data_IF_825028921904
#
_entry.id   IF_825028921904
#
_cell.length_a   1.000
_cell.length_b   1.000
_cell.length_c   1.000
_cell.angle_alpha   90.00
_cell.angle_beta   90.00
_cell.angle_gamma   90.00
#
_symmetry.space_group_name_H-M   'P 1'
#
loop_
_entity.id
_entity.type
_entity.pdbx_description
1 polymer ?
#
# COMPACT_ATOMS: atom_id res chain seq x y z
N UNK A 1 -22.46 -63.06 30.21
CA UNK A 1 -21.62 -63.35 29.05
C UNK A 1 -20.40 -64.60 29.73
N UNK A 2 -20.24 -65.56 28.88
CA UNK A 2 -19.41 -67.06 29.19
C UNK A 2 -20.30 -67.66 28.50
N UNK A 3 -19.93 -69.04 28.43
CA UNK A 3 -20.46 -70.55 28.51
C UNK A 3 -21.83 -70.52 30.29
N UNK A 4 -21.07 -70.16 31.04
CA UNK A 4 -21.94 -69.91 32.20
C UNK A 4 -22.36 -68.48 32.54
N UNK A 5 -22.74 -68.09 31.95
CA UNK A 5 -23.39 -66.82 32.20
C UNK A 5 -22.45 -65.90 33.27
N UNK A 6 -21.54 -66.37 33.84
CA UNK A 6 -20.30 -66.13 35.18
C UNK A 6 -20.09 -64.17 34.94
N UNK A 7 -19.96 -64.02 33.77
CA UNK A 7 -19.55 -62.76 33.97
C UNK A 7 -20.98 -61.77 33.32
N UNK A 8 -21.21 -60.28 34.09
CA UNK A 8 -22.18 -59.39 33.84
C UNK A 8 -21.79 -59.01 32.35
N UNK A 9 -22.78 -58.44 31.36
CA UNK A 9 -22.03 -58.17 30.02
C UNK A 9 -21.58 -56.82 29.88
N UNK A 10 -21.23 -56.10 29.22
CA UNK A 10 -20.63 -55.00 29.12
C UNK A 10 -21.42 -54.40 28.22
N UNK A 11 -22.36 -53.52 27.84
CA UNK A 11 -22.74 -52.85 26.67
C UNK A 11 -21.32 -51.80 25.79
N UNK A 12 -20.79 -51.23 26.81
CA UNK A 12 -19.62 -50.57 25.63
C UNK A 12 -18.99 -52.10 25.17
N UNK A 13 -19.02 -52.78 25.29
CA UNK A 13 -17.97 -54.09 24.00
C UNK A 13 -19.13 -54.58 23.37
N UNK A 14 -20.15 -55.18 23.82
CA UNK A 14 -21.62 -55.80 22.79
C UNK A 14 -23.15 -55.32 23.36
N UNK A 15 -23.91 -55.59 22.85
CA UNK A 15 -25.32 -55.32 22.99
C UNK A 15 -26.25 -57.06 23.42
N UNK A 16 -27.01 -57.02 24.07
CA UNK A 16 -27.74 -58.38 23.97
C UNK A 16 -28.62 -58.76 22.73
N UNK A 17 -28.61 -57.44 21.38
CA UNK A 17 -28.71 -57.90 20.36
C UNK A 17 -27.91 -57.13 19.33
N UNK A 18 -27.89 -58.04 18.54
CA UNK A 18 -26.46 -58.07 17.28
C UNK A 18 -27.17 -56.94 16.20
N UNK A 19 -28.20 -56.73 16.84
CA UNK A 19 -28.59 -55.38 15.69
C UNK A 19 -27.86 -54.06 15.43
N UNK A 20 -27.27 -53.62 16.37
CA UNK A 20 -27.02 -52.36 17.11
C UNK A 20 -25.57 -52.76 17.30
N UNK A 21 -24.84 -51.76 16.94
CA UNK A 21 -23.28 -51.84 17.50
C UNK A 21 -22.68 -51.56 19.19
N UNK A 22 -21.75 -51.87 19.42
CA UNK A 22 -21.58 -52.09 20.74
C UNK A 22 -21.35 -50.42 21.33
N UNK A 23 -21.28 -50.03 22.82
CA UNK A 23 -20.81 -48.47 22.80
C UNK A 23 -19.89 -47.63 22.67
N UNK A 24 -18.66 -48.88 22.83
CA UNK A 24 -17.20 -48.57 22.08
C UNK A 24 -17.29 -47.50 20.73
N UNK A 25 -17.82 -48.38 19.90
CA UNK A 25 -17.99 -48.26 18.54
C UNK A 25 -18.81 -46.81 18.28
N UNK A 26 -20.52 -47.00 18.65
CA UNK A 26 -21.21 -45.86 18.87
C UNK A 26 -20.79 -44.43 19.26
N UNK A 27 -19.89 -44.80 20.72
CA UNK A 27 -19.40 -43.61 21.28
C UNK A 27 -17.80 -42.93 20.59
N UNK A 28 -17.72 -43.62 19.34
CA UNK A 28 -16.78 -43.40 18.98
C UNK A 28 -15.18 -43.13 19.47
N UNK A 29 -14.78 -44.14 20.34
CA UNK A 29 -13.55 -44.47 21.04
C UNK A 29 -12.44 -44.36 20.43
N UNK A 30 -12.38 -45.08 19.50
CA UNK A 30 -11.22 -44.69 18.62
C UNK A 30 -10.83 -42.95 18.31
N UNK A 31 -11.74 -42.55 18.37
CA UNK A 31 -11.26 -40.82 18.17
C UNK A 31 -11.11 -39.93 19.41
N UNK A 32 -10.98 -40.65 20.85
CA UNK A 32 -11.12 -40.16 21.75
C UNK A 32 -12.52 -40.07 22.44
N UNK A 33 -13.76 -40.67 22.32
CA UNK A 33 -15.20 -40.65 22.96
C UNK A 33 -14.83 -41.43 23.66
N UNK A 34 -15.60 -41.41 24.93
CA UNK A 34 -15.70 -42.19 26.14
C UNK A 34 -17.42 -42.95 26.46
N UNK A 35 -17.39 -44.36 26.42
CA UNK A 35 -18.38 -44.97 26.67
C UNK A 35 -18.33 -45.50 28.35
N UNK A 36 -19.69 -44.83 28.65
CA UNK A 36 -20.14 -45.42 30.19
C UNK A 36 -20.89 -46.06 30.28
N UNK A 37 -21.06 -47.77 30.39
CA UNK A 37 -21.87 -48.89 30.24
C UNK A 37 -22.29 -48.95 31.86
N UNK A 38 -23.65 -49.65 31.96
CA UNK A 38 -24.27 -50.05 33.14
C UNK A 38 -24.36 -51.81 32.49
N UNK A 39 -23.63 -51.99 33.39
CA UNK A 39 -23.04 -53.50 33.78
C UNK A 39 -23.92 -54.38 33.58
N UNK A 40 -24.52 -55.62 32.87
CA UNK A 40 -25.26 -56.37 32.91
C UNK A 40 -26.59 -56.04 31.97
N UNK A 41 -26.83 -54.74 31.62
CA UNK A 41 -27.47 -54.30 30.95
C UNK A 41 -27.03 -53.98 29.17
N UNK A 42 -28.37 -52.89 28.89
CA UNK A 42 -28.13 -52.45 27.24
C UNK A 42 -27.49 -51.06 27.27
N UNK A 43 -27.37 -50.55 28.44
CA UNK A 43 -27.88 -49.03 28.87
C UNK A 43 -26.00 -48.49 28.74
N UNK A 44 -25.64 -47.39 28.01
CA UNK A 44 -24.70 -46.91 27.93
C UNK A 44 -24.77 -45.32 27.95
N UNK A 45 -23.82 -44.51 28.06
CA UNK A 45 -23.62 -43.20 28.17
C UNK A 45 -22.78 -42.49 27.08
N UNK A 46 -22.62 -42.02 26.37
CA UNK A 46 -21.65 -41.53 25.68
C UNK A 46 -21.28 -40.02 25.42
N UNK A 47 -19.57 -39.93 26.10
CA UNK A 47 -19.24 -38.60 26.01
C UNK A 47 -18.52 -38.26 24.79
N UNK A 48 -18.64 -37.57 23.64
CA UNK A 48 -18.57 -37.61 22.27
C UNK A 48 -17.04 -36.50 22.50
N UNK A 49 -16.06 -36.84 21.64
CA UNK A 49 -14.84 -36.11 21.70
C UNK A 49 -15.20 -35.06 20.83
N UNK A 50 -14.57 -33.97 20.60
CA UNK A 50 -14.52 -32.62 20.20
C UNK A 50 -14.86 -31.96 19.14
N UNK A 51 -14.63 -33.19 17.85
CA UNK A 51 -15.27 -32.78 16.70
C UNK A 51 -16.18 -34.03 16.31
N UNK A 52 -16.89 -34.76 17.23
CA UNK A 52 -17.97 -35.16 17.15
C UNK A 52 -19.26 -34.79 18.14
N UNK A 53 -20.24 -35.18 17.27
CA UNK A 53 -21.58 -35.21 18.05
C UNK A 53 -22.59 -35.96 18.47
N UNK A 54 -23.71 -36.43 18.72
CA UNK A 54 -24.74 -37.54 18.70
C UNK A 54 -25.51 -37.62 17.41
N UNK A 55 -25.32 -38.54 16.53
CA UNK A 55 -26.23 -38.38 15.07
C UNK A 55 -27.90 -39.03 15.79
N UNK A 56 -28.64 -38.03 15.56
CA UNK A 56 -30.42 -38.39 15.71
C UNK A 56 -31.12 -39.46 15.29
N UNK A 57 -30.31 -40.13 13.75
CA UNK A 57 -30.55 -41.07 13.06
C UNK A 57 -30.43 -42.57 13.78
N UNK A 58 -29.28 -42.26 14.76
CA UNK A 58 -29.37 -43.78 15.29
C UNK A 58 -29.89 -44.11 16.71
N UNK A 59 -30.54 -44.82 17.06
CA UNK A 59 -31.89 -45.05 18.29
C UNK A 59 -30.84 -45.28 19.71
N UNK A 60 -29.41 -45.24 19.59
CA UNK A 60 -29.02 -45.30 21.10
C UNK A 60 -27.73 -44.02 21.48
N UNK A 61 -27.62 -43.89 22.38
CA UNK A 61 -26.89 -42.76 22.23
C UNK A 61 -25.51 -43.26 21.59
N UNK A 62 -24.85 -42.13 20.75
CA UNK A 62 -23.66 -42.09 20.20
C UNK A 62 -22.97 -41.06 19.57
N UNK A 63 -21.82 -41.07 19.35
CA UNK A 63 -21.37 -40.01 18.54
C UNK A 63 -20.31 -39.83 16.98
N UNK A 64 -21.58 -40.29 16.29
CA UNK A 64 -21.49 -41.01 14.99
C UNK A 64 -21.12 -39.71 14.02
N UNK A 65 -21.62 -38.66 14.50
CA UNK A 65 -22.31 -37.32 13.53
C UNK A 65 -20.84 -36.30 13.78
N UNK A 66 -20.47 -36.03 12.25
CA UNK A 66 -19.40 -34.98 12.92
C UNK A 66 -20.04 -33.58 12.89
N UNK A 67 -19.22 -33.05 14.29
CA UNK A 67 -19.28 -31.59 14.57
C UNK A 67 -19.60 -30.68 13.58
N UNK A 68 -20.15 -29.75 12.63
CA UNK A 68 -20.07 -29.21 11.92
C UNK A 68 -21.08 -28.10 12.30
N UNK A 69 -20.32 -26.97 12.65
CA UNK A 69 -21.11 -25.77 13.03
C UNK A 69 -21.67 -24.46 12.21
N UNK A 70 -21.04 -25.18 11.08
CA UNK A 70 -22.00 -24.57 9.74
C UNK A 70 -23.47 -25.14 9.05
N UNK A 71 -23.67 -26.00 10.23
CA UNK A 71 -25.28 -26.45 10.06
C UNK A 71 -26.22 -25.66 10.78
N UNK A 72 -25.66 -25.20 11.73
CA UNK A 72 -26.42 -23.66 12.03
C UNK A 72 -26.02 -22.25 12.12
N UNK A 73 -24.31 -22.12 11.39
CA UNK A 73 -24.28 -20.35 10.94
C UNK A 73 -24.68 -20.63 9.45
N UNK A 74 -24.94 -19.48 8.95
CA UNK A 74 -25.53 -19.11 8.06
C UNK A 74 -24.26 -18.09 6.97
N UNK A 75 -23.58 -17.95 6.22
CA UNK A 75 -23.47 -17.04 5.28
C UNK A 75 -24.33 -16.77 4.28
N UNK A 76 -24.52 -15.52 3.83
CA UNK A 76 -25.48 -15.39 3.41
C UNK A 76 -25.60 -15.40 1.86
N UNK A 77 -24.01 -14.40 1.46
CA UNK A 77 -23.76 -14.44 0.03
C UNK A 77 -22.22 -15.29 -0.09
N UNK A 78 -21.65 -16.33 1.08
CA UNK A 78 -20.71 -16.79 0.76
C UNK A 78 -20.56 -18.20 1.39
N UNK A 79 -19.07 -18.51 1.57
CA UNK A 79 -19.29 -20.46 1.62
C UNK A 79 -19.13 -20.01 3.38
N UNK A 80 -19.44 -21.10 4.18
CA UNK A 80 -19.39 -21.18 5.37
C UNK A 80 -18.09 -22.40 5.55
N UNK A 81 -17.16 -22.23 6.47
CA UNK A 81 -16.09 -23.48 7.05
C UNK A 81 -16.22 -23.64 8.75
N UNK A 82 -16.47 -24.77 8.80
CA UNK A 82 -15.93 -25.31 10.01
C UNK A 82 -14.64 -25.47 10.78
N UNK A 83 -14.12 -24.79 11.86
CA UNK A 83 -12.84 -25.30 12.35
C UNK A 83 -12.97 -26.83 12.41
N UNK A 84 -11.73 -27.66 12.69
CA UNK A 84 -11.19 -29.30 12.36
C UNK A 84 -12.07 -29.22 13.94
N UNK A 85 -12.41 -28.78 14.75
CA UNK A 85 -12.90 -29.32 16.11
C UNK A 85 -14.38 -28.71 16.10
N UNK A 86 -15.29 -28.29 15.16
CA UNK A 86 -16.81 -28.30 14.87
C UNK A 86 -16.99 -26.85 16.02
N UNK A 87 -16.23 -26.26 16.76
CA UNK A 87 -16.33 -25.20 18.01
C UNK A 87 -16.69 -23.96 16.75
N UNK A 88 -15.92 -23.44 15.95
CA UNK A 88 -15.89 -22.35 15.46
C UNK A 88 -16.53 -22.32 13.66
N UNK A 89 -16.69 -21.27 13.04
CA UNK A 89 -17.05 -20.89 11.86
C UNK A 89 -16.93 -19.88 11.55
N UNK A 90 -16.26 -19.86 9.76
CA UNK A 90 -15.89 -18.65 8.95
C UNK A 90 -16.24 -18.72 7.97
N UNK A 91 -16.75 -17.28 7.77
CA UNK A 91 -17.65 -16.95 6.08
C UNK A 91 -16.39 -16.70 5.28
N UNK A 92 -16.31 -17.27 4.15
CA UNK A 92 -15.25 -17.13 3.32
C UNK A 92 -16.29 -15.95 2.50
N UNK A 93 -16.18 -14.81 1.99
CA UNK A 93 -17.11 -14.01 1.11
C UNK A 93 -16.35 -13.92 0.04
N UNK A 94 -17.29 -14.02 -1.43
CA UNK A 94 -16.77 -13.38 -2.68
C UNK A 94 -16.20 -11.86 -2.70
N UNK A 95 -15.90 -12.07 -3.82
CA UNK A 95 -15.65 -10.22 -4.11
C UNK A 95 -17.00 -9.64 -4.81
N UNK A 96 -16.42 -8.63 -4.07
CA UNK A 96 -17.97 -7.32 -3.92
C UNK A 96 -18.33 -7.98 -2.56
N UNK A 97 -18.46 -9.10 -1.41
CA UNK A 97 -19.31 -8.70 -0.23
C UNK A 97 -18.17 -8.91 0.98
N UNK A 98 -18.64 -8.42 2.13
CA UNK A 98 -17.93 -8.44 3.54
C UNK A 98 -19.22 -8.00 4.81
N UNK A 99 -18.29 -8.72 5.42
CA UNK A 99 -18.81 -8.62 6.80
C UNK A 99 -18.55 -10.13 7.57
N UNK A 100 -19.29 -10.49 8.64
CA UNK A 100 -19.42 -11.68 9.46
C UNK A 100 -19.27 -12.79 8.46
N UNK A 101 -20.47 -12.46 8.25
CA UNK A 101 -21.49 -13.53 7.70
C UNK A 101 -21.90 -13.13 6.28
N UNK A 102 -20.75 -12.52 5.59
CA UNK A 102 -21.10 -11.81 3.89
C UNK A 102 -22.57 -11.18 3.64
N UNK A 103 -22.90 -10.63 5.13
CA UNK A 103 -24.13 -10.03 4.65
C UNK A 103 -24.23 -8.61 3.94
N UNK A 104 -23.20 -7.86 3.61
CA UNK A 104 -22.71 -6.86 3.08
C UNK A 104 -22.63 -6.36 1.82
N UNK A 105 -23.02 -6.06 0.90
CA UNK A 105 -22.83 -5.87 0.10
C UNK A 105 -21.85 -4.65 -0.66
N UNK A 106 -20.37 -4.17 -1.25
CA UNK A 106 -19.65 -3.44 -1.27
C UNK A 106 -20.64 -3.03 -2.92
N UNK A 107 -20.83 -1.67 -2.37
CA UNK A 107 -21.34 -0.55 -3.49
C UNK A 107 -20.23 -0.32 -4.66
N UNK A 108 -20.77 0.13 -6.00
CA UNK A 108 -19.67 0.88 -6.76
C UNK A 108 -19.60 1.66 -6.65
N UNK A 109 -18.35 2.46 -6.79
CA UNK A 109 -18.19 3.60 -7.68
C UNK A 109 -18.68 4.31 -8.36
N UNK A 110 -19.45 5.71 -8.33
CA UNK A 110 -20.34 6.01 -9.17
C UNK A 110 -19.78 7.10 -10.14
N UNK A 111 -20.10 7.29 -10.92
CA UNK A 111 -19.02 8.17 -11.98
C UNK A 111 -18.19 9.42 -11.33
N UNK A 112 -17.17 9.79 -11.88
CA UNK A 112 -16.67 11.21 -11.35
C UNK A 112 -17.14 12.24 -11.42
N UNK A 113 -17.42 12.99 -10.63
CA UNK A 113 -17.82 14.21 -11.20
C UNK A 113 -16.60 15.35 -11.85
N UNK A 114 -17.29 16.26 -12.64
CA UNK A 114 -16.04 16.96 -13.34
C UNK A 114 -15.40 17.12 -12.42
N UNK A 115 -13.58 17.39 -12.79
CA UNK A 115 -12.64 17.99 -12.44
C UNK A 115 -13.29 19.47 -11.63
N UNK A 116 -12.77 19.69 -10.91
CA UNK A 116 -12.65 21.03 -10.21
C UNK A 116 -11.71 22.34 -10.96
N UNK A 117 -11.97 23.42 -11.28
CA UNK A 117 -10.88 24.37 -11.42
C UNK A 117 -9.66 23.88 -10.43
N UNK A 118 -8.00 24.83 -11.68
CA UNK A 118 -7.04 24.85 -10.74
C UNK A 118 -7.24 25.61 -9.87
N UNK A 119 -6.85 25.32 -8.50
CA UNK A 119 -6.78 25.82 -7.39
C UNK A 119 -5.53 25.52 -6.08
N UNK A 120 -4.48 27.13 -6.49
CA UNK A 120 -4.98 28.40 -6.74
C UNK A 120 -4.80 28.09 -8.26
N UNK A 121 -5.76 30.07 -8.68
CA UNK A 121 -5.38 29.92 -9.91
C UNK A 121 -4.29 30.34 -10.47
N UNK A 122 -3.09 30.81 -9.76
CA UNK A 122 -2.02 31.09 -10.12
C UNK A 122 -0.70 29.87 -9.37
N UNK A 123 0.61 30.25 -9.91
CA UNK A 123 1.59 29.33 -8.26
C UNK A 123 2.51 28.81 -9.32
N UNK A 124 3.84 28.88 -8.76
CA UNK A 124 4.90 27.93 -9.59
C UNK A 124 4.66 25.88 -8.30
N UNK A 125 5.47 25.46 -9.57
CA UNK A 125 6.15 24.03 -9.25
C UNK A 125 4.80 23.35 -8.02
N UNK A 126 3.87 22.56 -8.60
CA UNK A 126 2.97 21.64 -7.89
C UNK A 126 1.95 22.44 -6.61
N UNK A 127 1.78 23.56 -7.10
CA UNK A 127 1.21 24.27 -5.82
C UNK A 127 0.07 24.41 -6.38
N UNK A 128 -0.43 24.33 -8.09
CA UNK A 128 -2.07 24.57 -8.54
C UNK A 128 -2.19 23.19 -8.45
N UNK A 129 -3.83 22.77 -7.70
CA UNK A 129 -4.31 21.09 -8.11
C UNK A 129 -5.79 21.42 -8.44
N UNK A 130 -6.25 20.63 -8.86
CA UNK A 130 -7.34 20.41 -8.87
C UNK A 130 -8.07 18.93 -8.71
N UNK A 131 -9.30 18.59 -8.23
CA UNK A 131 -9.61 17.79 -7.48
C UNK A 131 -10.91 17.04 -8.18
N UNK A 132 -11.27 15.76 -8.73
CA UNK A 132 -12.89 14.98 -8.43
C UNK A 132 -13.02 14.50 -7.16
N UNK A 133 -14.32 14.72 -7.28
CA UNK A 133 -14.98 13.75 -6.04
C UNK A 133 -15.61 12.39 -6.96
N UNK A 134 -16.65 11.39 -6.65
CA UNK A 134 -17.61 10.45 -6.67
C UNK A 134 -18.32 9.83 -4.99
N UNK A 135 -19.10 9.40 -5.77
CA UNK A 135 -20.19 8.72 -4.44
C UNK A 135 -19.93 7.61 -4.86
N UNK A 136 -20.66 6.86 -3.16
CA UNK A 136 -20.42 5.41 -3.43
C UNK A 136 -22.12 5.08 -3.53
N UNK A 137 -22.02 3.96 -4.94
CA UNK A 137 -23.22 3.48 -5.32
C UNK A 137 -23.44 2.15 -3.84
N UNK A 138 -24.04 2.60 -2.90
CA UNK A 138 -24.30 1.39 -1.95
C UNK A 138 -23.89 2.22 -0.74
N UNK A 139 -23.94 1.19 0.37
CA UNK A 139 -23.54 1.17 1.65
C UNK A 139 -21.87 1.49 1.65
N UNK A 140 -21.05 1.12 1.43
CA UNK A 140 -19.84 1.09 1.52
C UNK A 140 -18.97 0.69 -0.04
N UNK A 141 -17.81 1.43 -0.41
CA UNK A 141 -17.21 1.30 -1.05
C UNK A 141 -15.39 0.84 -1.04
N UNK A 142 -15.34 -0.13 -2.06
CA UNK A 142 -13.64 -0.24 -1.54
C UNK A 142 -12.54 0.58 -1.60
N UNK A 143 -11.56 0.95 -0.99
CA UNK A 143 -10.08 1.86 -1.14
C UNK A 143 -10.23 2.83 -0.39
N UNK A 144 -10.99 2.99 0.80
CA UNK A 144 -10.69 3.97 1.58
C UNK A 144 -11.04 5.56 0.95
N UNK A 145 -9.95 6.70 0.78
CA UNK A 145 -10.04 7.38 0.25
C UNK A 145 -10.50 7.37 -1.47
N UNK A 146 -10.79 6.49 -1.99
CA UNK A 146 -11.83 6.09 -3.38
C UNK A 146 -12.48 7.36 -4.10
N UNK A 147 -13.20 7.95 -2.68
CA UNK A 147 -14.35 9.10 -3.08
C UNK A 147 -13.52 10.45 -3.98
N UNK A 148 -12.03 10.76 -3.60
CA UNK A 148 -11.60 11.57 -3.78
C UNK A 148 -10.06 11.32 -4.78
N UNK A 149 -10.02 12.13 -6.41
CA UNK A 149 -8.72 11.78 -6.86
C UNK A 149 -8.25 13.60 -6.71
N UNK A 150 -6.91 13.61 -6.56
CA UNK A 150 -6.24 15.02 -6.84
C UNK A 150 -5.19 15.27 -7.99
N UNK A 151 -4.88 15.66 -8.66
CA UNK A 151 -3.99 16.00 -10.15
C UNK A 151 -3.96 17.54 -10.24
N UNK A 152 -2.10 17.50 -9.94
CA UNK A 152 -1.21 18.59 -10.09
C UNK A 152 -1.84 19.28 -11.62
N UNK A 153 -2.02 20.99 -11.35
CA UNK A 153 -2.20 21.70 -13.02
C UNK A 153 -0.58 22.37 -13.24
N UNK A 154 -0.97 22.50 -14.50
CA UNK A 154 0.16 23.03 -15.14
C UNK A 154 0.69 24.49 -14.69
N UNK A 155 2.13 24.86 -14.66
CA UNK A 155 2.83 25.94 -13.75
C UNK A 155 1.56 27.25 -14.45
N UNK A 156 1.40 28.13 -13.70
CA UNK A 156 0.44 29.47 -14.00
C UNK A 156 1.51 30.45 -12.70
N UNK A 157 2.22 31.15 -13.60
CA UNK A 157 2.84 31.93 -12.49
C UNK A 157 2.12 33.21 -11.63
N UNK A 158 2.17 33.11 -10.75
CA UNK A 158 1.44 34.76 -10.28
C UNK A 158 2.08 35.93 -10.47
N UNK A 159 1.35 36.83 -10.55
CA UNK A 159 2.17 38.28 -10.53
C UNK A 159 2.84 38.73 -10.02
N UNK A 160 3.23 38.55 -8.76
CA UNK A 160 4.22 38.69 -7.79
C UNK A 160 5.46 37.68 -8.30
N UNK A 161 5.20 36.16 -8.52
CA UNK A 161 6.17 35.46 -8.56
C UNK A 161 6.77 35.78 -10.39
N UNK A 162 6.40 36.58 -11.40
CA UNK A 162 6.52 36.88 -12.35
C UNK A 162 7.43 38.50 -12.09
N UNK A 163 6.84 38.83 -11.57
CA UNK A 163 7.60 40.46 -10.76
C UNK A 163 9.37 40.36 -10.35
N UNK A 164 9.42 38.52 -9.43
CA UNK A 164 10.82 37.95 -8.76
C UNK A 164 11.15 37.54 -9.50
N UNK A 165 10.58 36.97 -10.69
CA UNK A 165 11.03 36.38 -11.73
C UNK A 165 12.18 37.34 -12.85
N UNK A 166 11.27 38.62 -12.80
CA UNK A 166 11.81 39.75 -13.65
C UNK A 166 13.10 40.28 -13.14
N UNK A 167 12.64 40.95 -11.68
CA UNK A 167 13.57 41.53 -11.31
C UNK A 167 15.11 40.59 -10.96
N UNK A 168 15.01 39.04 -10.84
CA UNK A 168 16.25 38.14 -10.97
C UNK A 168 17.00 38.45 -12.56
N UNK A 169 16.01 38.69 -13.81
CA UNK A 169 16.71 38.60 -15.05
C UNK A 169 17.23 39.84 -15.05
N UNK A 170 16.66 40.62 -14.51
CA UNK A 170 17.25 42.23 -14.69
C UNK A 170 18.44 42.24 -13.68
N UNK A 171 18.32 41.60 -12.70
CA UNK A 171 19.63 41.72 -11.94
C UNK A 171 20.74 41.19 -12.58
N UNK A 172 20.53 40.06 -13.26
CA UNK A 172 21.54 39.07 -14.20
C UNK A 172 22.14 40.20 -15.00
N UNK A 173 21.24 40.82 -16.07
CA UNK A 173 21.34 41.53 -16.99
C UNK A 173 22.29 42.56 -16.58
N UNK A 174 22.07 43.36 -15.34
CA UNK A 174 23.02 44.53 -14.72
C UNK A 174 24.38 43.71 -14.02
N UNK A 175 24.07 42.59 -13.84
CA UNK A 175 25.72 42.13 -13.66
C UNK A 175 26.70 41.34 -14.83
N UNK A 176 25.71 40.93 -15.85
CA UNK A 176 26.61 40.71 -17.06
C UNK A 176 27.09 42.70 -17.97
N UNK A 177 26.16 43.57 -17.63
CA UNK A 177 26.88 44.45 -17.60
C UNK A 177 28.06 45.56 -17.29
N UNK A 178 27.90 45.03 -15.86
CA UNK A 178 28.97 45.42 -14.90
C UNK A 178 30.22 44.40 -15.16
N UNK A 179 30.25 43.53 -15.48
CA UNK A 179 31.37 43.26 -16.17
C UNK A 179 31.88 43.36 -17.45
N UNK A 180 31.19 43.69 -18.52
CA UNK A 180 31.31 44.50 -19.45
C UNK A 180 32.30 45.80 -19.43
N UNK A 181 31.82 46.59 -18.75
CA UNK A 181 31.97 47.81 -18.19
C UNK A 181 33.30 47.82 -17.30
N UNK A 182 33.59 46.15 -17.03
CA UNK A 182 35.22 46.81 -16.23
C UNK A 182 35.84 45.60 -17.01
N UNK A 183 35.30 45.13 -17.92
CA UNK A 183 36.56 44.82 -19.03
C UNK A 183 37.21 46.09 -19.98
N UNK A 184 35.90 47.05 -20.29
CA UNK A 184 35.88 48.07 -21.29
C UNK A 184 36.87 49.38 -20.51
N UNK A 185 36.89 49.29 -19.05
CA UNK A 185 38.11 50.05 -18.38
C UNK A 185 38.99 49.47 -18.03
N UNK A 186 39.18 48.29 -17.72
CA UNK A 186 40.52 47.15 -18.08
C UNK A 186 41.40 47.81 -19.16
N UNK A 187 40.52 47.42 -20.65
CA UNK A 187 41.26 47.90 -21.88
C UNK A 187 41.95 49.24 -22.61
N UNK A 188 41.05 49.98 -22.01
CA UNK A 188 41.34 51.51 -21.99
C UNK A 188 42.59 51.39 -20.89
N UNK A 189 42.71 51.07 -19.76
CA UNK A 189 44.00 51.36 -19.03
C UNK A 189 45.18 50.37 -19.44
N UNK A 190 44.98 49.76 -20.34
CA UNK A 190 46.26 48.97 -21.14
C UNK A 190 46.04 49.39 -22.11
N UNK A 191 45.08 49.68 -23.44
CA UNK A 191 45.63 50.36 -24.05
C UNK A 191 46.30 51.85 -24.12
N UNK A 192 46.32 52.67 -22.71
CA UNK A 192 46.64 53.63 -22.19
C UNK A 192 48.34 53.48 -22.11
N UNK A 193 48.06 52.36 -21.58
CA UNK A 193 49.57 51.83 -20.88
C UNK A 193 50.47 51.80 -22.49
N UNK A 194 50.05 50.85 -22.84
CA UNK A 194 50.59 50.34 -24.07
C UNK A 194 50.98 51.26 -25.00
N UNK A 195 49.88 52.69 -25.20
CA UNK A 195 50.39 53.85 -26.19
C UNK A 195 51.28 54.90 -25.85
N UNK A 196 51.90 54.59 -24.03
CA UNK A 196 52.69 55.87 -23.38
C UNK A 196 54.28 54.98 -23.98
N UNK A 197 54.71 53.39 -23.73
CA UNK A 197 55.50 52.71 -23.97
C UNK A 197 56.11 52.86 -25.59
N UNK A 198 54.72 52.99 -26.75
CA UNK A 198 55.30 53.30 -27.86
C UNK A 198 55.71 54.62 -28.36
N UNK A 199 55.25 55.51 -27.80
CA UNK A 199 55.59 56.95 -27.35
C UNK A 199 57.39 56.89 -27.03
N UNK A 200 57.71 56.10 -25.49
CA UNK A 200 59.04 56.31 -25.26
C UNK A 200 59.76 55.38 -26.19
N UNK A 201 59.60 54.45 -26.73
CA UNK A 201 59.94 54.01 -27.75
C UNK A 201 60.43 54.65 -28.90
N UNK A 202 59.54 55.45 -29.76
CA UNK A 202 59.72 56.34 -30.68
C UNK A 202 60.19 57.46 -30.63
N UNK A 203 60.41 58.19 -29.45
CA UNK A 203 61.49 59.00 -28.39
C UNK A 203 62.70 58.36 -28.62
N UNK A 204 62.70 57.32 -28.27
CA UNK A 204 64.30 56.96 -27.95
C UNK A 204 64.58 56.64 -29.50
N UNK A 205 63.65 55.60 -30.35
CA UNK A 205 64.59 55.85 -31.70
C UNK A 205 64.72 57.17 -32.65
N UNK A 206 64.20 58.37 -31.91
CA UNK A 206 64.51 59.43 -32.74
C UNK A 206 65.81 60.17 -32.44
N UNK A 207 66.43 60.10 -30.91
CA UNK A 207 67.52 60.04 -30.11
C UNK A 207 68.39 59.75 -30.95
N UNK A 208 68.35 57.95 -30.92
CA UNK A 208 69.43 57.26 -31.91
C UNK A 208 69.43 57.63 -33.37
N UNK A 209 68.67 57.69 -34.07
CA UNK A 209 68.53 58.13 -35.40
C UNK A 209 69.42 59.78 -35.64
N UNK A 210 69.09 61.26 -34.77
CA UNK A 210 70.25 61.95 -34.69
C UNK A 210 71.18 61.60 -34.37
N UNK A 211 71.44 60.58 -33.02
CA UNK A 211 72.90 60.45 -32.59
C UNK A 211 73.83 59.86 -33.94
N UNK A 212 72.99 58.98 -34.14
CA UNK A 212 73.70 57.93 -35.40
C UNK A 212 74.29 59.31 -36.92
N UNK A 213 73.50 60.11 -36.96
CA UNK A 213 73.47 60.36 -38.51
C UNK A 213 74.13 62.15 -37.61
N UNK A 214 74.65 62.35 -36.13
CA UNK A 214 75.92 63.28 -36.46
C UNK A 214 76.87 62.63 -36.71
N UNK A 215 77.24 61.15 -35.79
CA UNK A 215 78.25 60.44 -36.22
C UNK A 215 78.85 60.18 -37.36
N UNK A 216 77.51 60.06 -38.35
CA UNK A 216 78.11 59.65 -39.87
C UNK A 216 78.59 61.17 -40.48
N UNK A 217 78.10 62.05 -39.94
CA UNK A 217 78.50 63.48 -40.69
C UNK A 217 80.01 63.73 -39.89
N UNK A 218 80.45 63.55 -38.73
CA UNK A 218 81.46 63.70 -38.35
C UNK A 218 82.92 62.67 -38.41
N UNK A 219 82.33 61.32 -38.73
CA UNK A 219 82.98 60.21 -38.16
C UNK A 219 83.77 59.83 -40.21
N UNK A 220 82.90 60.21 -41.13
CA UNK A 220 83.22 59.72 -42.77
C UNK A 220 83.68 60.76 -43.85
#
# INVERSE_FOLDING_TARGET
MGLNCDHQRDPCVELASNVHMGGNMACNVANGGICKGTLGTNTYHCQCPGSFTSDPSYPLPNCLQIKDRCASTICIHGDCVSSKDGQETYCICPEGTYGKYCELTRGQWGQWSPWSECSPNCGLYNHRKRIRTRDCLGETCSGGLGYLHMEFCDVKPCSDEMQMLNKINLSQEIQKLKILQVQGTRYVEISGRIAKYLLLITCIFSVITVTAMIIVVYCL
#
